data_IF_149835498374
#
_entry.id   IF_149835498374
#
_cell.length_a   1.000
_cell.length_b   1.000
_cell.length_c   1.000
_cell.angle_alpha   90.00
_cell.angle_beta   90.00
_cell.angle_gamma   90.00
#
_symmetry.space_group_name_H-M   'P 1'
#
loop_
_entity.id
_entity.type
_entity.pdbx_description
1 polymer ?
#
# COMPACT_ATOMS: atom_id res chain seq x y z
N UNK A 1 24.17 -2.17 12.97
CA UNK A 1 23.15 -3.11 13.80
C UNK A 1 21.49 -2.22 13.37
N UNK A 2 20.91 -3.32 13.26
CA UNK A 2 19.05 -2.70 13.07
C UNK A 2 18.23 -2.94 14.33
N UNK A 3 17.09 -2.11 14.43
CA UNK A 3 17.15 -1.88 16.11
C UNK A 3 15.39 -2.75 15.38
N UNK A 4 15.16 -3.19 16.59
CA UNK A 4 13.21 -3.68 16.39
C UNK A 4 12.44 -2.34 16.33
N UNK A 5 11.38 -2.13 14.92
CA UNK A 5 10.97 -1.01 15.21
C UNK A 5 9.43 -1.72 15.76
N UNK A 6 9.08 -0.94 17.02
CA UNK A 6 7.97 -0.96 18.07
C UNK A 6 6.78 -0.37 17.49
N UNK A 7 7.07 0.43 15.93
CA UNK A 7 5.86 1.12 15.36
C UNK A 7 6.35 0.40 13.95
N UNK A 8 5.69 -0.17 12.95
CA UNK A 8 5.90 0.06 11.90
C UNK A 8 5.85 1.48 11.57
N UNK A 9 6.81 1.74 10.94
CA UNK A 9 6.81 3.59 10.21
C UNK A 9 6.60 3.36 8.33
N UNK A 10 5.65 3.46 8.42
CA UNK A 10 5.36 3.88 6.51
C UNK A 10 6.33 4.41 5.92
N UNK A 11 7.24 3.75 4.78
CA UNK A 11 8.48 4.50 4.36
C UNK A 11 7.81 5.79 3.87
N UNK A 12 9.16 6.65 3.93
CA UNK A 12 9.03 8.17 4.29
C UNK A 12 8.34 8.31 3.26
N UNK A 13 8.14 8.30 2.09
CA UNK A 13 7.10 8.59 0.79
C UNK A 13 6.22 8.60 1.54
N UNK A 14 5.35 7.73 2.46
CA UNK A 14 3.84 7.65 2.48
C UNK A 14 3.89 9.12 3.59
N UNK A 15 4.91 9.04 4.89
CA UNK A 15 4.82 10.04 5.55
C UNK A 15 4.77 11.09 4.97
N UNK A 16 5.85 11.55 4.09
CA UNK A 16 6.00 13.06 3.99
C UNK A 16 4.59 13.61 3.44
N UNK A 17 3.93 14.14 3.76
CA UNK A 17 3.04 15.18 3.52
C UNK A 17 2.11 14.37 2.56
N UNK A 18 0.64 15.12 1.65
CA UNK A 18 0.27 14.57 1.03
C UNK A 18 0.57 13.55 -0.52
N UNK A 19 0.73 12.11 -0.22
CA UNK A 19 1.13 11.74 -1.07
C UNK A 19 1.10 12.03 -2.91
N UNK A 20 0.23 12.61 -2.94
CA UNK A 20 -0.51 13.59 -4.07
C UNK A 20 -0.40 15.34 -3.20
N UNK A 21 0.99 15.58 -3.21
CA UNK A 21 0.59 17.34 -3.25
C UNK A 21 -1.05 17.86 -4.14
N UNK A 22 -1.41 19.01 -3.60
CA UNK A 22 -2.69 19.44 -4.15
C UNK A 22 -2.83 19.51 -5.74
N UNK A 23 -1.38 19.50 -6.36
CA UNK A 23 -1.06 19.28 -7.66
C UNK A 23 -0.58 18.13 -8.48
N UNK A 24 -0.71 17.61 -7.54
CA UNK A 24 -0.21 16.43 -8.17
C UNK A 24 -1.56 15.44 -9.04
N UNK A 25 -1.50 15.43 -10.21
CA UNK A 25 -2.38 15.17 -11.24
C UNK A 25 -2.05 13.66 -11.72
N UNK A 26 -3.63 12.94 -11.31
CA UNK A 26 -3.68 11.30 -11.45
C UNK A 26 -3.81 11.64 -12.75
N UNK A 27 -3.24 11.13 -14.05
CA UNK A 27 -3.28 10.80 -15.05
C UNK A 27 -4.12 9.42 -15.44
N UNK A 28 -4.97 9.70 -16.04
CA UNK A 28 -5.72 8.01 -16.23
C UNK A 28 -5.49 7.75 -18.10
N UNK A 29 -4.82 7.01 -18.34
CA UNK A 29 -4.14 6.99 -20.02
C UNK A 29 -5.72 6.86 -20.64
N UNK A 30 -6.01 7.86 -21.43
CA UNK A 30 -7.19 7.72 -22.22
C UNK A 30 -7.68 6.65 -22.78
N UNK A 31 -7.29 5.70 -23.35
CA UNK A 31 -7.28 4.32 -23.71
C UNK A 31 -8.02 3.80 -22.27
N UNK A 32 -7.66 4.20 -20.99
CA UNK A 32 -7.88 3.29 -19.45
C UNK A 32 -9.64 3.87 -19.57
N UNK A 33 -9.43 5.48 -19.94
CA UNK A 33 -10.73 6.25 -19.03
C UNK A 33 -11.84 5.97 -20.39
N UNK A 34 -11.80 5.21 -21.80
CA UNK A 34 -12.58 5.05 -22.35
C UNK A 34 -13.33 3.53 -22.00
N UNK A 35 -12.37 2.71 -21.61
CA UNK A 35 -12.56 1.49 -20.71
C UNK A 35 -13.46 1.38 -19.34
N UNK A 36 -12.88 2.35 -18.93
CA UNK A 36 -13.55 2.83 -17.27
C UNK A 36 -15.07 3.58 -17.41
N UNK A 37 -14.99 4.22 -18.69
CA UNK A 37 -16.40 4.94 -18.91
C UNK A 37 -17.76 4.32 -19.42
N UNK A 38 -16.87 2.86 -20.06
CA UNK A 38 -17.45 1.87 -21.04
C UNK A 38 -18.22 1.00 -19.53
N UNK A 39 -17.57 0.33 -18.81
CA UNK A 39 -17.76 0.10 -16.98
C UNK A 39 -18.62 0.66 -16.49
N UNK A 40 -19.93 -0.33 -16.23
CA UNK A 40 -21.00 0.38 -15.41
C UNK A 40 -20.42 0.44 -14.06
N UNK A 41 -21.14 1.02 -13.03
CA UNK A 41 -20.68 1.20 -11.58
C UNK A 41 -20.96 0.14 -10.15
N UNK A 42 -21.48 -0.76 -11.55
CA UNK A 42 -21.00 -2.07 -10.25
C UNK A 42 -19.62 -3.00 -10.87
N UNK A 43 -19.31 -3.09 -11.97
CA UNK A 43 -18.31 -3.32 -12.36
C UNK A 43 -16.90 -2.86 -12.20
N UNK A 44 -16.83 -1.71 -11.78
CA UNK A 44 -16.24 -0.78 -11.10
C UNK A 44 -16.29 -0.65 -9.84
N UNK A 45 -16.62 -1.24 -8.96
CA UNK A 45 -17.17 -1.31 -7.60
C UNK A 45 -16.40 -2.90 -7.58
N UNK A 46 -16.38 -4.31 -8.41
CA UNK A 46 -16.31 -5.15 -8.36
C UNK A 46 -14.47 -5.21 -8.84
N UNK A 47 -14.12 -4.67 -9.48
CA UNK A 47 -12.44 -4.43 -9.95
C UNK A 47 -11.91 -3.46 -8.66
N UNK A 48 -12.40 -2.78 -8.57
CA UNK A 48 -11.95 -2.25 -7.17
C UNK A 48 -11.66 -3.07 -6.00
N UNK A 49 -12.60 -3.76 -5.72
CA UNK A 49 -12.49 -5.41 -4.67
C UNK A 49 -11.80 -6.16 -5.03
N UNK A 50 -11.94 -6.66 -5.88
CA UNK A 50 -10.70 -7.78 -6.16
C UNK A 50 -9.21 -7.11 -6.15
N UNK A 51 -9.02 -5.51 -6.61
CA UNK A 51 -7.88 -5.03 -6.94
C UNK A 51 -7.27 -4.63 -5.38
N UNK A 52 -8.10 -4.68 -4.53
CA UNK A 52 -8.03 -3.64 -3.10
C UNK A 52 -7.73 -5.16 -1.89
N UNK A 53 -8.32 -6.48 -2.50
CA UNK A 53 -7.60 -7.41 -1.79
C UNK A 53 -5.88 -7.70 -1.87
N UNK A 54 -5.67 -7.73 -3.29
CA UNK A 54 -4.08 -8.07 -3.59
C UNK A 54 -3.43 -6.93 -2.50
N UNK A 55 -3.92 -5.89 -2.25
CA UNK A 55 -3.17 -5.07 -1.47
C UNK A 55 -3.18 -5.08 0.33
N UNK A 56 -4.34 -5.39 0.14
CA UNK A 56 -4.08 -5.48 1.47
C UNK A 56 -3.59 -6.69 2.21
N UNK A 57 -3.72 -7.96 1.41
CA UNK A 57 -3.02 -9.61 1.44
C UNK A 57 -1.47 -8.70 1.60
N UNK A 58 -1.20 -8.00 0.33
CA UNK A 58 0.49 -7.64 0.30
C UNK A 58 0.72 -6.75 2.33
N UNK A 59 0.00 -6.29 2.49
CA UNK A 59 0.11 -5.23 3.53
C UNK A 59 -0.24 -6.21 4.80
N UNK A 60 -0.59 -7.32 5.00
CA UNK A 60 -0.47 -8.55 5.70
C UNK A 60 0.73 -9.19 5.61
N UNK A 61 1.21 -9.37 4.80
CA UNK A 61 2.02 -10.17 4.49
C UNK A 61 3.41 -9.34 5.09
N UNK A 62 3.52 -8.11 4.25
CA UNK A 62 4.76 -6.92 4.89
C UNK A 62 4.57 -6.54 6.27
N UNK A 63 3.32 -6.97 7.10
CA UNK A 63 3.14 -6.77 8.96
C UNK A 63 3.92 -7.50 9.55
N UNK A 64 3.51 -8.83 8.54
CA UNK A 64 3.92 -10.21 9.92
C UNK A 64 5.32 -10.35 9.41
N UNK A 65 6.18 -9.97 8.32
CA UNK A 65 7.70 -10.28 8.30
C UNK A 65 8.56 -8.84 9.21
N UNK A 66 7.64 -7.59 9.54
CA UNK A 66 7.77 -6.90 9.95
C UNK A 66 7.82 -7.50 11.30
N UNK A 67 7.10 -7.96 12.13
CA UNK A 67 6.71 -8.83 13.31
C UNK A 67 7.87 -9.67 13.60
N UNK A 68 7.97 -10.41 12.82
CA UNK A 68 8.80 -11.62 12.74
C UNK A 68 10.69 -10.87 12.92
N UNK A 69 10.93 -9.87 11.60
CA UNK A 69 11.98 -9.25 12.01
C UNK A 69 12.53 -8.73 13.22
N UNK A 70 11.50 -7.92 13.48
CA UNK A 70 11.49 -7.02 15.22
C UNK A 70 11.70 -8.23 16.39
N UNK A 71 11.15 -9.07 16.34
CA UNK A 71 11.22 -10.81 17.19
C UNK A 71 12.60 -11.03 16.83
N UNK A 72 13.51 -11.29 15.89
CA UNK A 72 14.98 -11.78 15.62
C UNK A 72 16.02 -10.77 15.95
N UNK A 73 15.39 -9.61 15.91
CA UNK A 73 16.25 -8.13 16.06
C UNK A 73 16.55 -8.40 18.05
N UNK A 74 15.34 -8.61 18.46
CA UNK A 74 15.14 -8.44 19.99
C UNK A 74 16.40 -9.75 20.91
N UNK A 75 16.16 -10.92 19.89
CA UNK A 75 16.67 -12.56 20.49
C UNK A 75 18.05 -12.00 20.22
N UNK A 76 18.55 -11.30 18.94
CA UNK A 76 19.89 -11.11 18.89
C UNK A 76 20.70 -9.99 20.04
N UNK A 77 19.85 -8.90 20.07
CA UNK A 77 20.33 -8.24 21.07
C UNK A 77 20.30 -8.29 22.50
N UNK A 78 20.00 -9.17 22.64
CA UNK A 78 19.85 -10.20 24.39
C UNK A 78 21.16 -10.68 24.50
#
# INVERSE_FOLDING_TARGET
PGVPAARFVLPPAFSHGSLFDGKTQIAILTADEAILADMGPEAIRGEIAAHSMAVFNLLETVTFLNGRECKYLQERDA
#
